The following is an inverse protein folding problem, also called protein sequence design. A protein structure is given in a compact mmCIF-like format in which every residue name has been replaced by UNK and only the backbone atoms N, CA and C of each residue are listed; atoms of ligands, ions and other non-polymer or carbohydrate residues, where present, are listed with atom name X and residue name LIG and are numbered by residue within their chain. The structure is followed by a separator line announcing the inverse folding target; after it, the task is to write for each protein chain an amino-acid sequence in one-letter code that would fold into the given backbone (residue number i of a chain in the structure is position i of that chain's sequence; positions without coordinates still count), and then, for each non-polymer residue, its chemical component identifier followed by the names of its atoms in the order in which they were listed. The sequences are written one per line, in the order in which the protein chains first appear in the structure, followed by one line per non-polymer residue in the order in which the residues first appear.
data_IF_467557114107
#
_entry.id   IF_467557114107
#
_cell.length_a   1.000
_cell.length_b   1.000
_cell.length_c   1.000
_cell.angle_alpha   90.00
_cell.angle_beta   90.00
_cell.angle_gamma   90.00
#
_symmetry.space_group_name_H-M   'P 1'
#
loop_
_entity.id
_entity.type
_entity.pdbx_description
1 polymer ?
#
# COMPACT_ATOMS: atom_id res chain seq x y z
N UNK A 1 -28.66 -35.61 15.36
CA UNK A 1 -26.83 -35.45 15.37
C UNK A 1 -26.68 -34.11 15.35
N UNK A 2 -26.23 -33.80 16.89
CA UNK A 2 -25.92 -32.44 16.71
C UNK A 2 -24.12 -32.09 16.01
N UNK A 3 -24.32 -31.61 15.27
CA UNK A 3 -23.23 -30.77 14.67
C UNK A 3 -22.28 -30.02 16.02
N UNK A 4 -21.24 -30.92 16.68
CA UNK A 4 -20.35 -30.06 17.28
C UNK A 4 -19.59 -28.98 16.58
N UNK A 5 -20.20 -27.76 16.61
CA UNK A 5 -19.78 -26.46 15.90
C UNK A 5 -17.94 -26.77 16.76
N UNK A 6 -16.84 -26.99 15.48
CA UNK A 6 -16.00 -26.84 16.45
C UNK A 6 -15.09 -25.31 16.28
N UNK A 7 -14.81 -25.39 17.62
CA UNK A 7 -14.09 -24.18 18.18
C UNK A 7 -13.12 -23.84 17.09
N UNK A 8 -13.62 -22.13 16.43
CA UNK A 8 -12.55 -21.97 15.48
C UNK A 8 -11.39 -21.63 16.49
N UNK A 9 -10.19 -21.51 16.14
CA UNK A 9 -8.62 -20.32 16.91
C UNK A 9 -9.26 -18.86 16.47
N UNK A 10 -8.71 -17.92 17.31
CA UNK A 10 -9.18 -16.54 16.76
C UNK A 10 -7.40 -16.27 16.56
N UNK A 11 -7.85 -15.31 15.25
CA UNK A 11 -6.60 -14.36 14.84
C UNK A 11 -6.61 -13.17 15.21
N UNK A 12 -5.89 -12.21 16.19
CA UNK A 12 -6.11 -10.26 16.46
C UNK A 12 -5.51 -10.25 14.96
N UNK A 13 -6.07 -9.12 14.16
CA UNK A 13 -5.20 -8.48 13.62
C UNK A 13 -5.08 -6.91 13.64
N UNK A 14 -4.00 -6.46 13.70
CA UNK A 14 -3.94 -5.06 13.91
C UNK A 14 -3.15 -4.48 12.60
N UNK A 15 -3.93 -3.56 12.03
CA UNK A 15 -3.65 -2.90 11.17
C UNK A 15 -2.95 -1.50 11.20
N UNK A 16 -1.99 -0.85 10.41
CA UNK A 16 -1.49 0.32 10.80
C UNK A 16 -2.78 1.13 10.04
N UNK A 17 -3.14 2.67 10.63
CA UNK A 17 -4.44 3.04 10.00
C UNK A 17 -4.21 3.96 8.84
N UNK A 18 -3.61 3.70 7.86
CA UNK A 18 -3.80 4.17 6.56
C UNK A 18 -4.27 3.11 5.41
N UNK A 19 -4.86 3.10 4.87
CA UNK A 19 -5.49 2.75 3.88
C UNK A 19 -4.20 1.82 2.86
N UNK A 20 -3.25 1.98 2.86
CA UNK A 20 -2.68 1.26 1.79
C UNK A 20 -1.76 0.19 3.35
N UNK A 21 -2.25 -0.31 4.33
CA UNK A 21 -1.93 -0.82 5.41
C UNK A 21 -3.17 -1.64 5.54
N UNK A 22 -4.30 -1.08 6.25
CA UNK A 22 -5.85 -1.66 6.13
C UNK A 22 -5.58 -2.69 5.00
N UNK A 23 -5.84 -2.27 3.26
CA UNK A 23 -6.08 -2.84 2.20
C UNK A 23 -5.04 -4.57 2.54
N UNK A 24 -4.29 -4.73 2.74
CA UNK A 24 -2.95 -5.88 2.75
C UNK A 24 -3.90 -6.20 3.97
N UNK A 25 -4.08 -6.28 4.60
CA UNK A 25 -4.51 -6.73 6.20
C UNK A 25 -5.86 -7.30 6.19
N UNK A 26 -6.61 -6.45 5.41
CA UNK A 26 -8.04 -7.07 4.87
C UNK A 26 -8.10 -8.11 4.24
N UNK A 27 -7.29 -8.27 3.12
CA UNK A 27 -7.20 -9.24 2.06
C UNK A 27 -6.29 -10.32 2.64
N UNK A 28 -5.51 -10.49 3.64
CA UNK A 28 -4.83 -11.29 4.66
C UNK A 28 -6.12 -11.79 5.52
N UNK A 29 -6.62 -11.10 6.21
CA UNK A 29 -7.65 -11.44 6.65
C UNK A 29 -9.04 -12.19 6.48
N UNK A 30 -8.88 -12.08 5.47
CA UNK A 30 -10.06 -12.70 4.12
C UNK A 30 -9.90 -13.98 3.88
N UNK A 31 -8.68 -13.72 3.58
CA UNK A 31 -8.04 -15.41 2.77
C UNK A 31 -7.65 -16.11 3.95
N UNK A 32 -7.63 -15.87 5.59
CA UNK A 32 -7.30 -16.14 6.67
C UNK A 32 -8.59 -16.94 7.01
N UNK A 33 -9.68 -16.08 7.22
CA UNK A 33 -11.12 -16.77 7.59
C UNK A 33 -11.69 -17.77 6.77
N UNK A 34 -11.01 -17.73 5.58
CA UNK A 34 -12.01 -18.70 4.32
C UNK A 34 -10.97 -20.22 4.54
N UNK A 35 -10.23 -19.84 5.39
CA UNK A 35 -8.79 -21.14 6.00
C UNK A 35 -9.37 -21.39 7.33
N UNK A 36 -10.26 -21.28 8.18
CA UNK A 36 -11.26 -21.40 9.00
C UNK A 36 -11.01 -20.62 10.54
N UNK A 37 -9.93 -20.10 10.13
CA UNK A 37 -9.97 -18.82 11.36
C UNK A 37 -10.46 -17.84 11.31
N UNK A 38 -11.30 -17.71 12.96
CA UNK A 38 -12.34 -16.20 13.36
C UNK A 38 -11.39 -15.19 13.44
N UNK A 39 -11.31 -14.30 13.03
CA UNK A 39 -11.03 -13.12 12.79
C UNK A 39 -11.59 -11.57 13.62
N UNK A 40 -10.60 -11.25 14.41
CA UNK A 40 -11.05 -10.04 15.29
C UNK A 40 -10.16 -9.01 14.54
N UNK A 41 -10.25 -8.18 14.14
CA UNK A 41 -9.67 -6.54 13.60
C UNK A 41 -9.81 -5.50 14.47
N UNK A 42 -8.36 -5.70 15.30
CA UNK A 42 -8.12 -4.31 16.15
C UNK A 42 -7.42 -3.03 15.25
N UNK A 43 -8.39 -2.31 15.44
CA UNK A 43 -8.51 -0.62 14.87
C UNK A 43 -8.19 0.56 15.69
N UNK A 44 -7.70 1.89 15.43
CA UNK A 44 -7.54 2.82 15.99
C UNK A 44 -9.16 3.49 15.83
N UNK A 45 -9.06 4.31 16.22
CA UNK A 45 -10.84 5.55 16.07
C UNK A 45 -9.80 6.01 14.91
N UNK A 46 -8.71 6.66 14.42
CA UNK A 46 -8.60 7.18 13.25
C UNK A 46 -8.32 6.21 12.47
N UNK A 47 -9.04 6.72 10.83
CA UNK A 47 -9.20 5.78 9.96
C UNK A 47 -9.61 4.81 10.41
N UNK A 48 -10.71 4.40 10.97
CA UNK A 48 -11.23 2.64 11.16
C UNK A 48 -11.93 2.44 9.89
N UNK A 49 -11.49 0.92 9.65
CA UNK A 49 -12.11 -0.17 8.25
C UNK A 49 -13.75 0.20 9.11
N UNK A 50 -14.73 0.38 7.78
CA UNK A 50 -16.11 0.25 8.21
C UNK A 50 -16.14 -1.53 8.37
N UNK A 51 -17.47 -1.51 9.50
CA UNK A 51 -17.33 -3.11 9.56
C UNK A 51 -18.61 -3.77 8.99
N UNK A 52 -19.21 -2.74 8.86
CA UNK A 52 -20.35 -3.97 7.74
C UNK A 52 -19.88 -4.08 6.54
N UNK A 53 -18.75 -3.82 5.87
CA UNK A 53 -18.13 -4.47 4.68
C UNK A 53 -17.22 -5.78 4.97
N UNK A 54 -17.23 -6.12 6.22
CA UNK A 54 -16.94 -7.05 6.92
C UNK A 54 -17.24 -7.56 7.46
N UNK A 55 -18.86 -8.04 7.41
CA UNK A 55 -19.56 -8.94 8.61
C UNK A 55 -18.96 -10.23 8.87
N UNK A 56 -18.69 -11.00 8.81
CA UNK A 56 -17.56 -12.00 8.41
C UNK A 56 -16.25 -11.68 9.78
N UNK A 57 -16.07 -10.42 10.24
CA UNK A 57 -15.24 -10.26 10.66
C UNK A 57 -15.69 -9.37 12.16
N UNK A 58 -15.09 -10.02 13.26
CA UNK A 58 -15.04 -9.18 14.42
C UNK A 58 -14.18 -7.50 14.83
N UNK A 59 -14.86 -6.54 14.94
CA UNK A 59 -14.10 -5.39 15.11
C UNK A 59 -13.93 -4.86 16.51
N UNK A 60 -12.52 -4.42 16.66
CA UNK A 60 -12.02 -4.00 18.68
C UNK A 60 -11.74 -2.87 18.26
N UNK A 61 -12.17 -1.48 18.87
CA UNK A 61 -11.72 -0.49 18.59
C UNK A 61 -10.57 -0.15 19.99
N UNK A 62 -9.62 0.07 19.53
CA UNK A 62 -8.71 0.90 20.18
C UNK A 62 -8.00 2.59 20.41
N UNK A 63 -8.14 2.81 21.54
CA UNK A 63 -7.71 4.26 21.97
C UNK A 63 -6.87 4.56 21.20
N UNK A 64 -6.50 5.48 20.48
CA UNK A 64 -5.13 5.79 19.95
C UNK A 64 -5.03 6.97 20.41
N UNK A 65 -5.78 8.07 21.06
CA UNK A 65 -5.97 9.49 21.31
C UNK A 65 -5.26 10.41 20.64
N UNK A 66 -5.70 10.00 19.43
CA UNK A 66 -5.11 11.12 18.08
C UNK A 66 -5.72 12.39 18.58
N UNK A 67 -5.55 13.89 18.17
CA UNK A 67 -5.99 14.69 18.01
C UNK A 67 -6.28 15.68 16.52
N UNK A 68 -7.17 16.43 16.38
CA UNK A 68 -6.63 16.83 15.23
C UNK A 68 -5.48 17.45 14.48
N UNK A 69 -4.57 18.00 15.58
CA UNK A 69 -3.42 18.99 15.32
C UNK A 69 -2.18 17.84 14.94
N UNK A 70 -2.30 16.22 15.33
CA UNK A 70 -1.74 15.87 14.93
C UNK A 70 -2.07 14.93 13.29
N UNK A 71 -3.48 15.02 13.39
CA UNK A 71 -4.11 14.82 11.75
C UNK A 71 -3.33 16.38 11.01
N UNK A 72 -3.69 17.29 11.20
CA UNK A 72 -3.24 18.50 10.66
C UNK A 72 -1.73 18.88 10.27
N UNK A 73 -0.99 18.21 11.04
CA UNK A 73 0.56 18.41 11.19
C UNK A 73 1.36 17.67 9.89
N UNK A 74 0.34 16.96 9.49
CA UNK A 74 1.20 15.70 8.41
C UNK A 74 2.59 14.71 8.41
N UNK A 75 3.03 14.79 9.90
CA UNK A 75 3.98 14.46 10.61
C UNK A 75 3.54 12.85 10.82
N UNK A 76 3.55 12.25 9.86
CA UNK A 76 3.43 10.87 9.74
C UNK A 76 4.46 9.68 11.15
N UNK A 77 5.16 10.22 11.17
CA UNK A 77 6.39 9.58 12.39
C UNK A 77 5.55 9.89 13.77
N UNK A 78 5.13 11.24 13.73
CA UNK A 78 4.49 11.72 15.32
C UNK A 78 3.46 10.61 15.86
N UNK A 79 2.15 10.85 14.42
CA UNK A 79 0.92 10.53 14.81
C UNK A 79 1.31 8.57 15.05
N UNK A 80 2.04 7.91 14.51
CA UNK A 80 2.92 6.66 14.26
C UNK A 80 3.43 6.36 16.05
N UNK A 81 4.37 7.28 15.97
CA UNK A 81 4.78 7.06 17.37
C UNK A 81 3.42 7.24 18.88
N UNK A 82 2.70 8.07 18.74
CA UNK A 82 1.94 8.38 19.78
C UNK A 82 0.80 7.05 19.23
N UNK A 83 0.74 6.56 18.32
CA UNK A 83 -0.62 5.63 18.13
C UNK A 83 0.09 3.84 18.85
N UNK A 84 1.45 4.00 19.13
CA UNK A 84 2.23 3.09 19.80
C UNK A 84 2.29 2.85 21.04
N UNK A 85 2.00 4.42 21.50
CA UNK A 85 2.14 5.02 23.21
C UNK A 85 0.57 4.24 23.68
N UNK A 86 -0.14 5.29 22.58
CA UNK A 86 -1.62 5.37 23.29
C UNK A 86 -2.26 3.87 23.25
N UNK A 87 -2.54 3.19 22.14
CA UNK A 87 -3.09 2.04 21.85
C UNK A 87 -2.86 0.65 22.75
N UNK A 88 -1.59 1.03 23.08
CA UNK A 88 -1.18 -0.31 24.06
C UNK A 88 -1.41 -0.58 25.16
N UNK A 89 -2.34 0.52 25.74
CA UNK A 89 -2.95 -0.14 27.25
C UNK A 89 -4.36 -0.68 26.95
N UNK A 90 -5.36 -0.20 25.41
CA UNK A 90 -6.66 -0.55 25.41
C UNK A 90 -6.44 -2.09 24.84
N UNK A 91 -5.28 -2.63 23.77
CA UNK A 91 -5.05 -3.75 23.50
C UNK A 91 -5.04 -5.12 24.82
N UNK A 92 -4.07 -4.04 25.71
CA UNK A 92 -3.62 -5.44 26.98
C UNK A 92 -5.19 -5.54 27.78
N UNK A 93 -5.94 -4.77 28.08
CA UNK A 93 -7.55 -4.65 28.10
C UNK A 93 -8.01 -5.43 27.42
N UNK A 94 -8.14 -5.17 25.59
CA UNK A 94 -9.22 -6.12 25.32
C UNK A 94 -8.67 -7.84 25.31
N UNK A 95 -7.24 -7.98 25.29
CA UNK A 95 -6.93 -9.54 25.70
C UNK A 95 -7.03 -9.87 27.27
N UNK A 96 -6.98 -9.01 28.06
CA UNK A 96 -7.00 -9.92 29.35
C UNK A 96 -8.77 -10.19 28.86
N UNK A 97 -9.53 -9.34 28.48
CA UNK A 97 -10.98 -9.69 28.99
C UNK A 97 -11.52 -10.71 27.96
N UNK A 98 -10.39 -11.25 26.40
CA UNK A 98 -10.53 -12.37 25.99
C UNK A 98 -10.27 -13.46 26.52
N UNK A 99 -9.34 -13.48 27.43
CA UNK A 99 -8.60 -14.58 28.22
C UNK A 99 -9.53 -15.02 29.32
N UNK A 100 -10.11 -14.24 29.80
CA UNK A 100 -11.06 -14.06 31.14
C UNK A 100 -12.53 -14.54 30.98
N UNK A 101 -13.19 -15.38 28.94
CA UNK A 101 -14.29 -15.50 29.35
C UNK A 101 -14.06 -17.15 29.08
N UNK A 102 -15.10 -17.36 30.45
CA UNK A 102 -15.90 -19.03 30.91
C UNK A 102 -17.04 -19.40 29.68
N UNK A 103 -17.31 -18.76 28.82
CA UNK A 103 -18.18 -18.86 27.51
C UNK A 103 -17.45 -20.42 26.16
N UNK A 104 -18.81 -20.97 26.56
CA UNK A 104 -18.84 -21.66 25.44
C UNK A 104 -18.64 -21.40 23.86
N UNK A 105 -18.45 -19.99 23.52
CA UNK A 105 -18.24 -19.47 22.39
C UNK A 105 -16.76 -18.78 22.61
N UNK A 106 -15.65 -19.37 23.70
CA UNK A 106 -14.53 -18.58 23.81
C UNK A 106 -13.38 -18.86 22.93
N UNK A 107 -13.78 -18.52 21.55
CA UNK A 107 -12.77 -18.95 20.90
C UNK A 107 -11.13 -18.32 21.09
N UNK A 108 -10.08 -19.38 21.71
CA UNK A 108 -8.92 -18.63 21.87
C UNK A 108 -8.01 -17.95 21.24
N UNK A 109 -7.72 -16.64 21.53
CA UNK A 109 -6.92 -15.76 20.69
C UNK A 109 -5.28 -16.75 20.61
N UNK A 110 -5.20 -16.95 19.34
CA UNK A 110 -4.09 -18.00 19.30
C UNK A 110 -2.60 -17.28 18.46
N UNK A 111 -2.75 -15.78 18.04
CA UNK A 111 -1.66 -15.45 17.70
C UNK A 111 -2.05 -13.71 17.21
N UNK A 112 -1.25 -13.16 17.05
CA UNK A 112 -1.93 -11.89 17.13
C UNK A 112 -0.66 -11.29 15.58
N UNK A 113 -1.52 -10.78 14.67
CA UNK A 113 -1.00 -10.62 12.85
C UNK A 113 -0.93 -8.51 13.07
N UNK A 114 0.33 -8.49 13.65
CA UNK A 114 0.43 -6.69 13.73
C UNK A 114 1.28 -6.54 11.92
N UNK A 115 0.82 -5.08 11.75
CA UNK A 115 1.39 -4.36 10.80
C UNK A 115 2.90 -3.86 11.39
N UNK A 116 3.69 -3.81 10.59
CA UNK A 116 5.26 -3.30 10.57
C UNK A 116 5.33 -2.23 11.93
N UNK A 117 4.28 -1.54 11.64
CA UNK A 117 4.12 -0.01 12.08
C UNK A 117 3.59 -0.09 13.67
N UNK A 118 3.22 -0.71 13.56
CA UNK A 118 2.16 -1.33 14.91
C UNK A 118 2.91 -1.83 15.90
N UNK A 119 4.12 -1.41 16.09
CA UNK A 119 5.38 -2.81 16.96
C UNK A 119 4.86 -2.76 18.27
N UNK A 120 4.44 -1.73 19.12
CA UNK A 120 3.55 -2.02 20.24
C UNK A 120 3.06 -3.38 20.69
N UNK A 121 2.35 -4.76 19.58
CA UNK A 121 1.66 -5.41 19.57
C UNK A 121 2.46 -6.92 20.34
N UNK A 122 3.93 -6.50 19.88
CA UNK A 122 4.73 -7.39 20.18
C UNK A 122 5.22 -7.58 21.48
N UNK A 123 4.80 -6.56 22.67
CA UNK A 123 4.98 -6.33 24.01
C UNK A 123 3.92 -7.12 24.75
N UNK A 124 2.93 -6.80 23.68
CA UNK A 124 1.60 -7.30 24.44
C UNK A 124 1.43 -9.17 24.40
N UNK A 125 1.18 -9.17 22.95
CA UNK A 125 1.22 -10.60 22.77
C UNK A 125 2.48 -11.12 23.71
N UNK A 126 3.67 -11.00 23.61
CA UNK A 126 4.89 -11.74 24.91
C UNK A 126 3.91 -11.52 26.60
N UNK A 127 3.47 -10.59 26.81
CA UNK A 127 2.82 -10.28 28.25
C UNK A 127 1.65 -11.50 28.05
N UNK A 128 0.66 -11.45 27.30
CA UNK A 128 -0.22 -12.66 26.93
C UNK A 128 0.29 -14.08 26.88
N UNK A 129 1.36 -14.17 26.70
CA UNK A 129 1.95 -15.60 26.06
C UNK A 129 1.16 -15.93 24.65
N UNK A 130 0.91 -15.18 24.06
CA UNK A 130 0.26 -15.06 22.48
C UNK A 130 1.79 -15.16 21.27
N UNK A 131 1.49 -15.84 20.61
CA UNK A 131 2.40 -15.91 19.45
C UNK A 131 2.37 -14.47 18.70
N UNK A 132 3.11 -13.49 17.78
CA UNK A 132 3.07 -12.40 16.88
C UNK A 132 3.53 -12.65 15.86
N UNK A 133 3.04 -12.43 14.30
CA UNK A 133 3.34 -12.05 13.16
C UNK A 133 3.51 -10.50 12.83
N UNK A 134 4.51 -10.63 12.03
CA UNK A 134 4.66 -8.96 11.47
C UNK A 134 4.23 -8.92 9.73
N UNK A 135 2.79 -8.25 9.92
CA UNK A 135 2.94 -8.30 7.98
C UNK A 135 3.70 -6.67 7.89
N UNK A 136 4.39 -6.96 6.49
CA UNK A 136 4.97 -6.24 6.11
C UNK A 136 4.42 -5.79 4.67
N UNK A 137 3.76 -4.20 4.34
CA UNK A 137 2.76 -3.61 3.36
C UNK A 137 3.97 -3.27 2.41
N UNK A 138 5.30 -3.21 2.32
CA UNK A 138 6.28 -1.89 1.82
C UNK A 138 7.03 -3.03 0.99
N UNK A 139 7.81 -2.68 -0.14
CA UNK A 139 8.97 -2.95 -0.34
C UNK A 139 9.85 -3.65 -0.14
N UNK A 140 10.55 -4.58 -0.15
CA UNK A 140 12.01 -5.27 0.44
C UNK A 140 13.22 -4.03 0.59
N UNK A 141 13.22 -3.38 -0.63
CA UNK A 141 14.17 -2.35 -1.32
C UNK A 141 14.15 -1.29 -0.54
N UNK A 142 12.50 -0.88 -0.27
CA UNK A 142 12.34 0.34 0.96
C UNK A 142 12.91 -0.23 2.41
N UNK A 143 12.82 -1.85 2.59
CA UNK A 143 13.34 -1.81 3.91
C UNK A 143 14.88 -1.94 3.99
N UNK A 144 15.91 -2.27 3.07
CA UNK A 144 17.43 -2.24 2.90
C UNK A 144 17.60 -0.64 3.04
N UNK A 145 16.76 0.06 1.79
CA UNK A 145 16.73 1.63 1.52
C UNK A 145 16.84 2.39 2.94
N UNK A 146 15.56 1.86 4.37
CA UNK A 146 15.73 2.62 4.96
C UNK A 146 16.85 2.20 5.78
N UNK A 147 17.40 0.95 6.20
CA UNK A 147 18.32 0.69 6.94
C UNK A 147 19.60 1.64 6.71
N UNK A 148 20.02 1.30 5.18
CA UNK A 148 20.96 2.23 5.11
C UNK A 148 20.57 3.61 5.61
N UNK A 149 19.52 4.30 5.09
CA UNK A 149 19.41 5.65 5.70
C UNK A 149 19.87 6.21 7.55
N UNK A 150 19.40 4.70 8.27
CA UNK A 150 20.07 5.10 9.91
C UNK A 150 21.78 4.91 9.21
N UNK A 151 21.86 3.79 8.89
CA UNK A 151 23.19 3.83 8.61
C UNK A 151 24.59 5.10 8.13
N UNK A 152 23.44 5.64 7.05
CA UNK A 152 24.17 7.25 6.71
C UNK A 152 24.48 8.31 7.52
N UNK A 153 23.02 8.52 8.13
CA UNK A 153 22.94 9.64 9.33
C UNK A 153 23.94 9.35 10.37
N UNK A 154 24.09 7.79 10.87
CA UNK A 154 24.98 7.47 12.07
C UNK A 154 27.06 8.28 11.09
N UNK A 155 26.75 8.27 10.01
CA UNK A 155 28.29 8.81 9.23
C UNK A 155 28.14 10.11 9.00
N UNK A 156 27.05 10.63 9.28
CA UNK A 156 26.91 11.99 9.23
C UNK A 156 26.49 12.41 7.86
N UNK A 157 25.79 11.23 7.30
CA UNK A 157 25.29 11.81 5.84
C UNK A 157 26.41 12.36 4.26
N UNK A 158 27.24 11.12 4.05
CA UNK A 158 28.07 11.37 2.66
C UNK A 158 27.88 11.05 1.82
N UNK A 159 27.50 12.30 0.53
CA UNK A 159 26.96 12.17 -0.43
C UNK A 159 27.33 11.13 -1.55
N UNK A 160 27.97 10.61 -1.44
CA UNK A 160 27.65 8.80 -2.01
C UNK A 160 27.07 7.99 -1.34
N UNK A 161 26.50 7.20 -2.17
CA UNK A 161 25.78 6.22 -1.39
C UNK A 161 26.48 4.78 -1.65
N UNK A 162 26.13 4.20 -1.03
CA UNK A 162 26.21 2.51 -0.58
C UNK A 162 26.25 2.15 -2.19
N UNK A 163 27.49 1.29 -3.10
CA UNK A 163 26.98 0.40 -4.28
C UNK A 163 25.73 -0.90 -3.67
N UNK A 164 25.69 -0.85 -2.81
CA UNK A 164 25.02 -2.27 -2.12
C UNK A 164 23.60 -1.56 -2.68
N UNK A 165 22.92 -0.24 -2.59
CA UNK A 165 21.97 0.53 -3.23
C UNK A 165 21.68 0.76 -4.87
N UNK A 166 22.88 0.39 -5.34
CA UNK A 166 22.36 0.46 -6.77
C UNK A 166 21.06 -0.05 -7.17
N UNK A 167 19.78 0.78 -8.16
CA UNK A 167 20.76 1.93 -8.60
C UNK A 167 20.10 2.86 -7.76
N UNK A 168 19.47 2.93 -6.68
CA UNK A 168 19.04 4.31 -6.11
C UNK A 168 20.00 5.34 -6.20
N UNK A 169 19.41 6.91 -5.97
CA UNK A 169 20.02 8.36 -5.74
C UNK A 169 19.99 8.40 -4.54
N UNK A 170 20.47 9.58 -4.19
CA UNK A 170 20.47 10.24 -2.71
C UNK A 170 18.79 10.41 -2.57
N UNK A 171 18.40 11.40 -3.88
CA UNK A 171 16.99 11.63 -3.38
C UNK A 171 16.02 10.53 -3.16
N UNK A 172 16.43 9.12 -4.36
CA UNK A 172 15.86 8.29 -4.40
C UNK A 172 15.42 7.57 -2.78
N UNK A 173 16.59 8.16 -1.80
CA UNK A 173 15.86 7.50 -0.28
C UNK A 173 14.87 8.18 0.38
N UNK A 174 14.40 6.81 1.18
CA UNK A 174 13.15 7.20 1.70
C UNK A 174 13.36 8.24 2.94
N UNK A 175 13.81 9.22 2.73
CA UNK A 175 13.99 10.45 3.83
C UNK A 175 13.10 10.89 3.96
N UNK A 176 12.84 11.82 5.17
CA UNK A 176 11.26 12.33 5.89
C UNK A 176 10.98 13.22 5.37
N UNK A 177 10.13 13.86 4.80
CA UNK A 177 9.59 14.92 3.97
C UNK A 177 9.15 16.27 5.04
N UNK A 178 8.38 16.13 5.98
CA UNK A 178 7.31 16.45 6.97
C UNK A 178 7.82 16.10 8.25
N UNK A 179 8.17 15.07 9.02
CA UNK A 179 8.88 15.11 10.06
C UNK A 179 10.36 14.78 10.94
N UNK A 180 10.56 15.63 11.63
CA UNK A 180 11.75 15.29 12.38
C UNK A 180 12.33 14.04 11.92
N UNK A 181 13.93 14.25 11.73
CA UNK A 181 14.95 13.18 11.62
C UNK A 181 14.98 12.14 12.48
N UNK A 182 14.57 12.38 13.96
CA UNK A 182 14.84 11.89 15.42
C UNK A 182 14.04 11.12 14.89
N UNK A 183 12.80 11.40 14.94
CA UNK A 183 11.53 10.93 15.25
C UNK A 183 11.17 9.57 13.99
N UNK A 184 11.50 10.15 12.88
CA UNK A 184 11.65 8.78 11.93
C UNK A 184 12.80 8.26 12.08
N UNK A 185 14.00 8.47 12.48
CA UNK A 185 14.62 7.28 12.86
C UNK A 185 14.40 6.63 14.11
N UNK A 186 13.53 7.04 15.06
CA UNK A 186 13.35 6.23 16.01
C UNK A 186 12.24 5.43 15.74
N UNK A 187 11.22 5.79 14.75
CA UNK A 187 10.48 5.03 14.05
C UNK A 187 10.58 3.92 13.21
N UNK A 188 11.79 3.68 12.69
CA UNK A 188 12.58 3.09 11.85
C UNK A 188 12.78 1.70 12.63
N UNK A 189 13.87 2.56 13.44
CA UNK A 189 14.16 1.39 14.40
C UNK A 189 13.37 0.15 15.30
N UNK A 190 11.93 0.86 15.40
CA UNK A 190 10.87 0.10 16.11
C UNK A 190 10.27 -0.63 15.50
N UNK A 191 9.96 -0.30 14.27
CA UNK A 191 9.25 -1.13 13.61
C UNK A 191 10.05 -2.21 12.60
N UNK A 192 11.45 -2.30 12.84
CA UNK A 192 12.56 -3.54 12.50
C UNK A 192 13.36 -4.01 13.54
N UNK A 193 13.24 -3.21 14.61
CA UNK A 193 13.44 -4.27 16.11
C UNK A 193 12.50 -5.53 16.06
N UNK A 194 12.42 -6.50 15.60
CA UNK A 194 12.00 -7.76 16.05
C UNK A 194 12.33 -8.62 16.86
N UNK A 195 11.29 -8.62 18.17
CA UNK A 195 12.16 -9.32 19.11
C UNK A 195 11.75 -10.28 19.61
N UNK A 196 10.16 -10.55 19.46
CA UNK A 196 9.39 -11.67 19.85
C UNK A 196 8.78 -12.60 19.08
N UNK A 197 8.25 -11.93 17.51
CA UNK A 197 7.70 -11.90 16.56
C UNK A 197 8.15 -13.95 15.79
N UNK A 198 7.29 -14.17 15.77
CA UNK A 198 7.83 -15.63 15.12
C UNK A 198 7.87 -15.90 13.45
N UNK A 199 7.33 -14.95 12.73
CA UNK A 199 8.12 -14.86 11.17
C UNK A 199 7.20 -13.75 10.76
N UNK A 200 8.11 -13.14 9.81
CA UNK A 200 6.98 -11.66 9.20
C UNK A 200 6.49 -12.61 7.76
N UNK A 201 5.17 -12.00 7.17
CA UNK A 201 4.34 -11.98 6.56
C UNK A 201 4.77 -10.91 5.67
N UNK A 202 5.45 -11.13 4.38
CA UNK A 202 5.69 -10.02 3.64
C UNK A 202 4.83 -9.71 1.96
N UNK A 203 4.48 -8.75 1.86
CA UNK A 203 3.73 -8.50 0.18
C UNK A 203 4.50 -8.51 -0.77
N UNK A 204 5.46 -9.02 -1.26
CA UNK A 204 6.60 -9.19 -1.93
C UNK A 204 6.66 -10.81 -2.28
N UNK A 205 7.64 -10.43 -3.51
CA UNK A 205 7.88 -11.79 -4.20
C UNK A 205 8.95 -11.89 -4.40
N UNK A 206 9.31 -13.37 -4.15
CA UNK A 206 11.38 -13.66 -3.56
C UNK A 206 12.01 -13.33 -5.24
N UNK A 207 11.18 -13.27 -6.60
CA UNK A 207 11.80 -13.19 -7.77
C UNK A 207 11.60 -12.36 -8.32
N UNK A 208 10.58 -10.98 -7.91
CA UNK A 208 10.20 -9.27 -7.99
C UNK A 208 12.15 -8.97 -6.96
N UNK A 209 11.93 -9.11 -5.99
CA UNK A 209 13.04 -8.66 -5.31
C UNK A 209 14.20 -9.19 -4.68
N UNK A 210 14.62 -10.12 -5.56
CA UNK A 210 15.65 -11.45 -4.79
C UNK A 210 16.52 -10.59 -4.47
N UNK A 211 17.80 -10.01 -4.55
CA UNK A 211 18.92 -9.28 -3.72
C UNK A 211 18.69 -8.89 -2.49
N UNK A 212 17.19 -7.93 -2.31
CA UNK A 212 16.95 -7.42 -1.19
C UNK A 212 16.67 -8.31 -0.05
N UNK A 213 15.87 -9.32 -0.74
CA UNK A 213 15.30 -10.20 0.62
C UNK A 213 16.61 -11.21 0.64
N UNK A 214 17.46 -11.87 -0.02
CA UNK A 214 18.78 -12.14 0.32
C UNK A 214 19.85 -11.54 1.88
N UNK A 215 19.71 -9.86 0.97
CA UNK A 215 20.38 -9.05 2.01
C UNK A 215 19.67 -8.95 3.48
N UNK A 216 18.29 -9.09 3.05
CA UNK A 216 17.17 -8.90 4.82
C UNK A 216 18.03 -9.77 5.08
N UNK A 217 17.64 -11.27 5.09
CA UNK A 217 17.90 -12.39 5.74
C UNK A 217 19.19 -12.69 6.09
N UNK A 218 20.37 -12.00 5.27
CA UNK A 218 21.92 -12.04 5.87
C UNK A 218 22.27 -11.41 6.62
N UNK A 219 21.62 -9.74 6.57
CA UNK A 219 22.06 -8.89 7.71
C UNK A 219 20.77 -8.12 9.21
N UNK A 220 19.73 -8.93 8.29
CA UNK A 220 18.59 -7.82 9.10
C UNK A 220 18.01 -8.61 9.86
N UNK A 221 17.54 -9.55 9.57
CA UNK A 221 15.97 -10.73 9.99
C UNK A 221 16.45 -11.88 9.81
N UNK A 222 16.59 -12.50 11.42
CA UNK A 222 16.88 -13.57 11.31
C UNK A 222 15.74 -14.62 11.44
N UNK A 223 14.33 -14.54 11.81
CA UNK A 223 13.17 -15.26 11.85
C UNK A 223 12.92 -15.61 10.29
N UNK A 224 12.13 -16.16 10.22
CA UNK A 224 11.12 -16.88 9.13
C UNK A 224 10.48 -15.39 8.01
N UNK A 225 10.66 -15.72 7.25
CA UNK A 225 10.09 -14.59 6.16
C UNK A 225 9.07 -15.40 5.19
N UNK A 226 7.99 -15.13 4.79
CA UNK A 226 7.22 -15.53 4.04
C UNK A 226 6.52 -14.67 3.13
N UNK A 227 7.23 -14.45 1.95
CA UNK A 227 6.88 -13.40 1.11
C UNK A 227 5.49 -14.34 -0.14
N UNK A 228 4.81 -13.62 0.42
CA UNK A 228 3.21 -13.95 0.39
C UNK A 228 2.65 -12.73 -0.53
N UNK A 229 2.79 -12.86 -1.75
CA UNK A 229 2.01 -11.63 -3.00
C UNK A 229 1.44 -11.94 -4.06
N UNK A 230 1.27 -11.17 -5.15
CA UNK A 230 0.54 -10.21 -4.35
C UNK A 230 -0.82 -10.31 -3.59
N UNK A 231 -0.81 -10.08 -2.18
CA UNK A 231 -1.89 -10.44 -1.18
C UNK A 231 -3.16 -9.98 -2.02
N UNK A 232 -3.75 -9.25 -2.52
CA UNK A 232 -4.80 -8.62 -3.12
C UNK A 232 -5.71 -9.53 -4.41
N UNK A 233 -4.46 -10.92 -4.15
CA UNK A 233 -4.85 -11.59 -5.51
C UNK A 233 -5.23 -13.16 -4.57
N UNK A 234 -4.42 -13.21 -3.66
CA UNK A 234 -4.52 -14.58 -3.04
C UNK A 234 -6.08 -15.20 -2.67
N UNK A 235 -7.26 -13.94 -2.11
CA UNK A 235 -8.37 -13.83 -2.13
C UNK A 235 -9.40 -12.93 -2.44
N UNK A 236 -9.65 -12.92 -4.02
CA UNK A 236 -10.19 -12.15 -4.28
C UNK A 236 -12.12 -11.57 -3.17
N UNK A 237 -11.59 -10.70 -3.11
CA UNK A 237 -12.86 -10.11 -1.98
C UNK A 237 -13.61 -9.48 -2.83
N UNK A 238 -15.32 -9.97 -2.59
CA UNK A 238 -16.55 -8.87 -3.49
C UNK A 238 -16.06 -7.88 -2.04
N UNK A 239 -16.11 -7.66 -1.38
CA UNK A 239 -16.06 -6.84 -0.16
C UNK A 239 -15.24 -5.44 -0.60
N UNK A 240 -15.16 -3.90 -0.70
CA UNK A 240 -14.23 -2.87 -0.99
C UNK A 240 -13.49 -2.92 0.45
N UNK A 241 -12.40 -2.64 0.36
CA UNK A 241 -11.71 -2.49 1.48
C UNK A 241 -11.39 -1.05 1.77
N UNK A 242 -11.82 -0.12 0.71
CA UNK A 242 -11.23 1.32 0.77
C UNK A 242 -11.84 2.06 2.11
N UNK A 243 -11.51 3.00 2.78
CA UNK A 243 -11.74 3.91 3.64
C UNK A 243 -12.70 5.12 2.79
N UNK A 244 -12.47 5.48 1.71
CA UNK A 244 -13.39 6.32 0.89
C UNK A 244 -14.55 5.28 0.36
N UNK A 245 -15.66 6.09 -0.30
CA UNK A 245 -16.41 5.94 -1.13
C UNK A 245 -16.42 5.67 -2.63
N UNK A 246 -16.31 4.53 -2.81
CA UNK A 246 -16.03 4.61 -4.34
C UNK A 246 -16.94 4.79 -5.31
N UNK A 247 -16.71 5.24 -6.48
CA UNK A 247 -17.69 5.85 -7.25
C UNK A 247 -17.27 4.91 -8.32
N UNK A 248 -17.92 3.56 -8.65
CA UNK A 248 -17.91 2.97 -10.16
C UNK A 248 -18.52 3.30 -11.28
N UNK A 249 -19.35 4.82 -11.21
CA UNK A 249 -19.84 4.93 -12.40
C UNK A 249 -18.80 5.16 -14.18
N UNK A 250 -17.17 5.31 -13.02
CA UNK A 250 -16.38 5.35 -14.11
C UNK A 250 -15.97 4.26 -14.85
N UNK A 251 -16.81 2.72 -14.17
CA UNK A 251 -16.11 1.66 -14.84
C UNK A 251 -16.98 1.83 -16.55
N UNK A 252 -18.58 2.41 -16.20
CA UNK A 252 -19.08 2.59 -17.26
C UNK A 252 -18.75 3.64 -18.41
N UNK A 253 -18.16 4.59 -17.90
CA UNK A 253 -17.46 5.10 -18.94
C UNK A 253 -16.14 4.59 -19.47
N UNK A 254 -15.39 3.99 -18.79
CA UNK A 254 -14.44 3.14 -19.20
C UNK A 254 -14.81 2.30 -20.43
N UNK A 255 -15.96 1.14 -20.44
CA UNK A 255 -16.58 0.73 -21.39
C UNK A 255 -16.86 1.09 -22.88
N UNK A 256 -16.77 2.57 -22.88
CA UNK A 256 -16.91 3.19 -23.87
C UNK A 256 -15.66 3.61 -24.28
N UNK A 257 -14.88 3.43 -23.66
CA UNK A 257 -13.35 3.64 -24.04
C UNK A 257 -12.41 2.65 -25.09
N UNK A 258 -11.63 2.94 -26.17
CA UNK A 258 -10.90 2.45 -27.16
C UNK A 258 -10.56 1.12 -26.17
N UNK A 259 -10.01 -0.26 -26.22
CA UNK A 259 -9.28 -0.59 -25.98
C UNK A 259 -7.64 -0.10 -25.59
N UNK A 260 -7.12 -0.04 -24.27
CA UNK A 260 -5.71 -0.18 -23.89
C UNK A 260 -5.60 1.42 -24.15
N UNK A 261 -6.71 2.01 -23.99
CA UNK A 261 -6.35 3.84 -24.87
C UNK A 261 -6.31 4.75 -23.41
N UNK A 262 -7.07 4.37 -22.59
CA UNK A 262 -7.12 5.45 -21.24
C UNK A 262 -6.22 5.61 -20.46
N UNK A 263 -5.65 6.48 -19.70
CA UNK A 263 -4.53 7.28 -18.83
C UNK A 263 -5.20 6.90 -17.57
N UNK A 264 -5.02 6.31 -16.50
CA UNK A 264 -5.78 6.08 -15.16
C UNK A 264 -4.59 7.13 -14.37
N UNK A 265 -5.29 8.16 -13.67
CA UNK A 265 -4.82 8.71 -12.94
C UNK A 265 -4.80 8.84 -11.44
N UNK A 266 -4.24 8.16 -10.69
CA UNK A 266 -4.59 8.23 -8.89
C UNK A 266 -3.20 8.42 -8.11
N UNK A 267 -2.92 9.14 -7.35
CA UNK A 267 -2.10 9.61 -6.54
C UNK A 267 -2.06 9.26 -5.03
N UNK A 268 -2.77 8.48 -4.87
CA UNK A 268 -3.01 7.18 -3.53
C UNK A 268 -3.88 8.05 -2.98
N UNK A 269 -4.02 7.64 -1.31
CA UNK A 269 -4.95 7.91 -0.41
C UNK A 269 -3.96 9.52 1.14
N UNK A 270 -3.26 9.33 0.55
CA UNK A 270 -1.99 10.38 1.80
C UNK A 270 -1.29 11.75 0.43
N UNK A 271 -1.15 11.39 -0.44
CA UNK A 271 -0.09 12.39 -1.20
C UNK A 271 -1.30 13.93 -1.56
N UNK A 272 -0.34 14.99 -1.55
CA UNK A 272 -0.78 16.33 -1.63
C UNK A 272 -0.40 17.07 -3.04
N UNK A 273 -1.11 17.64 -3.48
CA UNK A 273 -0.86 18.73 -4.38
C UNK A 273 -1.09 19.98 -4.05
N UNK A 274 -0.10 20.64 -4.82
CA UNK A 274 -0.84 21.90 -4.91
C UNK A 274 -1.77 22.43 -5.73
N UNK A 275 -2.32 23.90 -5.84
CA UNK A 275 -3.43 24.38 -6.94
C UNK A 275 -2.19 24.28 -8.16
N UNK A 276 -1.14 24.81 -8.45
CA UNK A 276 -0.56 25.01 -9.23
C UNK A 276 0.07 23.46 -10.52
N UNK A 277 0.42 22.43 -8.89
CA UNK A 277 0.72 21.05 -10.10
C UNK A 277 -0.61 20.56 -10.31
N UNK A 278 -1.60 20.74 -9.80
CA UNK A 278 -3.65 20.48 -10.32
C UNK A 278 -3.82 20.64 -11.74
N UNK A 279 -3.38 21.96 -11.70
CA UNK A 279 -3.30 22.92 -13.27
C UNK A 279 -2.39 22.46 -14.39
N UNK A 280 -1.44 22.32 -14.06
CA UNK A 280 -0.27 21.33 -14.90
C UNK A 280 -0.60 20.40 -15.55
N UNK A 281 -1.08 19.05 -14.39
CA UNK A 281 -1.86 17.82 -14.70
C UNK A 281 -2.57 18.22 -15.20
N UNK A 282 -3.66 18.90 -15.10
CA UNK A 282 -4.90 19.19 -16.05
C UNK A 282 -4.12 19.71 -17.57
N UNK A 283 -3.90 20.45 -17.61
CA UNK A 283 -3.66 20.80 -18.68
C UNK A 283 -3.09 20.09 -19.64
N UNK A 284 -1.71 19.27 -19.04
CA UNK A 284 -0.99 18.39 -19.87
C UNK A 284 -1.96 16.82 -20.03
N UNK A 285 -2.73 16.47 -19.27
CA UNK A 285 -3.81 15.68 -19.74
C UNK A 285 -4.85 16.15 -21.16
N UNK A 286 -5.07 16.96 -20.82
CA UNK A 286 -5.60 17.43 -21.89
C UNK A 286 -5.22 17.46 -23.62
N UNK A 287 -4.00 18.26 -22.96
CA UNK A 287 -3.23 18.67 -24.54
C UNK A 287 -2.57 17.37 -25.32
N UNK A 288 -2.12 16.00 -24.23
CA UNK A 288 -2.04 15.12 -24.74
C UNK A 288 -2.64 14.00 -25.88
N UNK A 289 -3.81 14.83 -25.71
CA UNK A 289 -4.99 13.96 -26.67
C UNK A 289 -5.52 12.55 -25.98
N UNK A 290 -4.86 12.14 -24.72
CA UNK A 290 -5.12 10.66 -24.32
C UNK A 290 -6.60 10.83 -23.85
N UNK A 291 -7.63 10.04 -24.19
CA UNK A 291 -8.80 9.38 -22.70
C UNK A 291 -7.69 9.09 -21.64
N UNK A 292 -8.95 10.10 -20.72
CA UNK A 292 -8.17 9.84 -19.11
C UNK A 292 -8.92 9.61 -17.73
N UNK A 293 -9.08 8.90 -17.16
CA UNK A 293 -10.06 8.26 -15.69
C UNK A 293 -8.72 9.23 -14.70
N UNK A 294 -9.18 10.29 -13.91
CA UNK A 294 -8.76 10.88 -13.30
C UNK A 294 -9.31 11.29 -11.94
N UNK A 295 -8.45 10.48 -10.70
CA UNK A 295 -9.06 10.37 -9.23
C UNK A 295 -8.48 11.85 -8.14
N UNK A 296 -9.52 12.25 -8.31
CA UNK A 296 -9.15 13.75 -6.94
C UNK A 296 -9.91 13.62 -5.55
N UNK A 297 -9.03 13.06 -5.27
CA UNK A 297 -9.64 12.77 -3.33
C UNK A 297 -10.22 14.13 -3.19
N UNK A 298 -11.15 14.23 -2.30
CA UNK A 298 -11.84 15.55 -1.18
C UNK A 298 -10.03 15.10 -0.63
N UNK A 299 -9.77 16.85 -0.25
CA UNK A 299 -8.86 17.05 0.98
C UNK A 299 -7.38 16.91 0.75
N UNK A 300 -7.30 15.89 -1.28
CA UNK A 300 -5.97 16.36 -1.87
C UNK A 300 -5.15 17.48 -2.52
N UNK A 301 -6.14 18.68 -2.41
CA UNK A 301 -5.10 19.84 -2.94
C UNK A 301 -4.98 20.47 -1.83
N UNK A 302 -3.76 21.29 -1.55
CA UNK A 302 -3.80 22.47 -0.52
C UNK A 302 -4.42 24.01 -0.98
N UNK A 303 -5.35 24.62 -0.35
CA UNK A 303 -6.03 26.08 -0.90
C UNK A 303 -6.86 25.63 -1.47
N UNK A 304 -8.10 25.38 -0.85
CA UNK A 304 -9.47 24.52 -1.65
C UNK A 304 -10.25 25.66 -2.93
N UNK A 305 -10.39 26.59 -2.87
CA UNK A 305 -11.28 27.59 -2.78
C UNK A 305 -11.53 27.48 -4.62
N UNK A 306 -10.76 27.17 -5.47
CA UNK A 306 -10.25 27.91 -6.58
C UNK A 306 -10.18 26.15 -7.82
N UNK A 307 -9.99 25.38 -6.96
CA UNK A 307 -9.79 24.24 -7.67
C UNK A 307 -10.62 23.19 -8.62
N UNK A 308 -12.02 23.67 -7.86
CA UNK A 308 -13.08 22.82 -8.73
C UNK A 308 -13.04 24.34 -9.87
N UNK A 309 -13.03 25.24 -9.78
CA UNK A 309 -12.87 25.65 -10.90
C UNK A 309 -11.93 25.26 -12.17
N UNK A 310 -11.24 25.56 -11.73
CA UNK A 310 -9.86 24.36 -12.37
C UNK A 310 -10.57 22.67 -13.01
N UNK A 311 -10.70 22.41 -12.34
CA UNK A 311 -11.50 20.92 -12.85
C UNK A 311 -12.33 20.99 -13.25
N UNK A 312 -13.48 21.82 -13.18
CA UNK A 312 -14.30 22.00 -14.32
C UNK A 312 -13.95 22.54 -16.07
N UNK A 313 -13.11 23.18 -15.95
CA UNK A 313 -12.38 23.88 -17.30
C UNK A 313 -11.93 22.84 -17.51
N UNK A 314 -11.12 21.53 -17.14
CA UNK A 314 -10.71 20.37 -17.80
C UNK A 314 -11.50 19.99 -18.22
N UNK A 315 -12.87 19.51 -17.28
CA UNK A 315 -13.61 18.53 -18.26
C UNK A 315 -14.60 18.95 -19.20
N UNK A 316 -14.31 20.53 -18.74
CA UNK A 316 -15.75 21.32 -20.24
C UNK A 316 -14.87 21.04 -21.17
N UNK A 317 -13.33 21.19 -21.50
CA UNK A 317 -12.18 21.16 -22.32
C UNK A 317 -11.85 19.88 -23.25
N UNK A 318 -11.76 18.43 -22.06
CA UNK A 318 -11.78 17.52 -22.68
C UNK A 318 -12.80 16.68 -23.57
N UNK A 319 -13.97 17.24 -22.65
CA UNK A 319 -15.33 16.59 -23.05
C UNK A 319 -15.49 14.81 -22.53
N UNK A 320 -16.23 14.28 -23.87
CA UNK A 320 -16.15 12.73 -23.97
C UNK A 320 -14.82 12.32 -23.39
N UNK A 321 -13.80 12.55 -23.52
CA UNK A 321 -12.58 12.01 -23.41
C UNK A 321 -11.87 11.63 -21.89
N UNK A 322 -12.66 12.67 -20.83
CA UNK A 322 -11.97 12.41 -19.67
C UNK A 322 -13.27 12.09 -18.31
N UNK A 323 -12.55 11.66 -17.44
CA UNK A 323 -13.71 11.11 -16.22
C UNK A 323 -12.90 11.79 -15.17
N UNK A 324 -13.33 12.30 -14.38
CA UNK A 324 -12.70 12.68 -13.39
C UNK A 324 -13.91 12.69 -12.20
N UNK A 325 -13.16 11.61 -10.88
CA UNK A 325 -14.09 11.10 -9.58
C UNK A 325 -13.46 11.60 -8.41
N UNK A 326 -14.62 11.37 -7.20
CA UNK A 326 -13.70 11.86 -6.20
C UNK A 326 -12.54 10.50 -5.83
N UNK A 327 -13.15 9.34 -5.79
CA UNK A 327 -12.19 7.91 -5.76
C UNK A 327 -12.84 6.98 -6.34
N UNK A 328 -12.06 6.32 -7.10
CA UNK A 328 -12.45 4.94 -7.91
C UNK A 328 -12.20 3.47 -7.40
N UNK A 329 -12.79 2.19 -7.99
CA UNK A 329 -12.31 1.33 -7.20
C UNK A 329 -11.48 0.61 -8.11
N UNK A 330 -10.06 1.32 -7.48
CA UNK A 330 -8.84 1.17 -8.50
C UNK A 330 -8.43 -0.20 -9.15
N UNK A 331 -8.88 -1.56 -8.15
CA UNK A 331 -8.34 -2.56 -9.05
C UNK A 331 -8.96 -3.66 -9.97
N UNK A 332 -10.51 -2.85 -9.53
CA UNK A 332 -11.21 -2.97 -10.94
C UNK A 332 -10.91 -1.90 -12.32
N UNK A 333 -10.62 -0.73 -12.25
CA UNK A 333 -9.95 -0.01 -13.09
C UNK A 333 -8.74 -0.54 -13.59
N UNK A 334 -7.94 -0.60 -12.88
CA UNK A 334 -6.49 -1.36 -13.24
C UNK A 334 -6.98 -3.01 -14.27
N UNK A 335 -7.84 -3.17 -13.63
CA UNK A 335 -8.00 -4.74 -14.58
C UNK A 335 -9.35 -4.62 -15.79
N UNK A 336 -9.50 -3.26 -16.17
CA UNK A 336 -10.17 -3.27 -16.82
C UNK A 336 -9.84 -2.93 -18.67
N UNK A 337 -10.31 -3.59 -19.33
CA UNK A 337 -10.29 -3.72 -20.72
C UNK A 337 -9.54 -2.39 -21.24
N UNK A 338 -10.35 -0.83 -21.02
CA UNK A 338 -10.08 0.27 -21.66
C UNK A 338 -8.31 0.90 -21.20
N UNK A 339 -8.03 0.49 -20.01
CA UNK A 339 -7.06 1.27 -19.08
C UNK A 339 -5.72 0.67 -19.96
N UNK A 340 -4.95 1.26 -20.51
CA UNK A 340 -3.64 1.47 -20.93
C UNK A 340 -2.10 1.69 -20.48
N UNK A 341 -2.58 3.20 -19.41
CA UNK A 341 -1.27 3.23 -18.75
C UNK A 341 -1.48 3.57 -17.30
N UNK A 342 -0.82 4.11 -16.23
CA UNK A 342 -1.40 4.17 -14.72
C UNK A 342 -0.45 5.43 -14.53
N UNK A 343 -1.10 6.30 -14.33
CA UNK A 343 -0.26 7.26 -13.31
C UNK A 343 -0.18 7.34 -12.08
N UNK A 344 0.49 7.15 -11.81
CA UNK A 344 0.72 6.67 -10.14
C UNK A 344 1.60 7.31 -8.99
N UNK A 345 1.39 7.75 -7.88
CA UNK A 345 2.58 8.26 -6.37
C UNK A 345 3.43 6.92 -6.50
N UNK A 346 3.30 5.76 -6.84
CA UNK A 346 4.15 4.64 -6.77
C UNK A 346 3.99 3.95 -4.66
N UNK A 347 2.72 3.78 -4.39
CA UNK A 347 2.98 3.20 -3.09
C UNK A 347 3.11 1.81 -3.56
N UNK A 348 3.08 1.24 -2.58
CA UNK A 348 3.20 -0.43 -3.19
C UNK A 348 2.24 -1.20 -3.87
N UNK A 349 0.81 -1.09 -2.63
CA UNK A 349 -0.01 -1.81 -3.27
C UNK A 349 -0.25 -1.34 -4.61
N UNK A 350 -0.30 0.07 -4.64
CA UNK A 350 -0.70 0.48 -6.07
C UNK A 350 0.13 -0.59 -7.25
N UNK A 351 1.70 -0.42 -6.90
CA UNK A 351 2.52 -0.92 -7.68
C UNK A 351 2.22 -2.53 -8.37
N UNK A 352 2.15 -3.45 -7.52
CA UNK A 352 1.57 -4.51 -7.42
C UNK A 352 0.23 -4.78 -8.30
N UNK A 353 -0.82 -3.81 -7.96
CA UNK A 353 -2.42 -4.15 -8.32
C UNK A 353 -1.33 -3.70 -9.82
N UNK A 354 -1.10 -2.49 -10.63
CA UNK A 354 -0.38 -2.38 -11.81
C UNK A 354 0.01 -3.21 -12.71
N UNK A 355 1.11 -4.49 -11.92
CA UNK A 355 1.99 -5.27 -12.11
C UNK A 355 1.07 -6.25 -12.56
N UNK A 356 0.09 -6.54 -11.65
CA UNK A 356 -1.00 -7.82 -11.91
C UNK A 356 -2.25 -7.77 -13.00
N UNK A 357 -2.09 -6.18 -13.18
CA UNK A 357 -2.90 -6.11 -14.85
C UNK A 357 -1.96 -6.10 -16.05
N UNK A 358 -0.91 -5.73 -16.10
CA UNK A 358 -0.20 -5.92 -17.04
C UNK A 358 0.11 -4.30 -17.33
N UNK A 359 -0.58 -3.36 -16.91
CA UNK A 359 -0.74 -1.78 -16.87
C UNK A 359 0.83 -1.25 -16.90
N UNK A 360 1.27 -0.33 -17.76
CA UNK A 360 2.86 0.26 -17.59
C UNK A 360 2.38 1.22 -16.34
N UNK A 361 3.51 2.01 -15.61
CA UNK A 361 3.37 2.95 -14.72
C UNK A 361 4.10 4.30 -15.35
N UNK A 362 3.35 5.35 -14.87
CA UNK A 362 4.00 6.78 -15.23
C UNK A 362 4.16 7.66 -13.69
N UNK A 363 5.10 7.32 -13.20
CA UNK A 363 5.78 7.32 -11.81
C UNK A 363 5.64 8.77 -11.31
N UNK A 364 5.49 9.34 -10.35
CA UNK A 364 5.18 10.72 -9.57
C UNK A 364 5.15 10.44 -8.08
N UNK A 365 6.35 10.29 -7.66
CA UNK A 365 6.68 10.12 -5.88
C UNK A 365 6.57 11.27 -5.37
N UNK A 366 5.65 11.47 -4.10
CA UNK A 366 5.98 12.47 -3.50
C UNK A 366 6.70 11.89 -2.08
N UNK A 367 6.53 11.01 -1.39
CA UNK A 367 7.05 10.83 -0.15
C UNK A 367 7.13 9.48 0.05
N UNK A 368 8.21 9.05 1.65
CA UNK A 368 7.59 7.48 1.83
C UNK A 368 8.47 6.66 1.22
N UNK A 369 8.27 5.22 0.88
CA UNK A 369 9.03 4.19 -0.23
C UNK A 369 8.85 4.45 -1.80
N UNK A 370 8.11 5.64 -2.09
CA UNK A 370 7.85 6.10 -3.20
C UNK A 370 8.17 6.35 -4.21
N UNK A 371 9.48 7.29 -3.68
CA UNK A 371 11.13 6.87 -4.73
C UNK A 371 11.71 5.73 -4.91
N UNK A 372 11.82 5.23 -3.78
CA UNK A 372 12.19 4.19 -4.18
C UNK A 372 11.61 3.01 -5.09
N UNK A 373 10.56 2.80 -4.59
CA UNK A 373 9.24 2.32 -5.72
C UNK A 373 9.16 2.83 -7.06
N UNK A 374 9.32 4.03 -7.27
CA UNK A 374 9.67 4.62 -8.78
C UNK A 374 10.79 4.03 -9.48
N UNK A 375 12.12 4.35 -8.97
CA UNK A 375 13.30 4.20 -9.45
C UNK A 375 13.36 2.54 -9.67
N UNK A 376 12.88 1.38 -9.04
CA UNK A 376 12.51 0.68 -9.20
C UNK A 376 11.46 0.31 -10.59
N UNK A 377 10.80 0.71 -10.41
CA UNK A 377 9.62 0.62 -11.55
C UNK A 377 10.33 1.05 -13.23
N UNK A 378 11.17 2.36 -13.21
CA UNK A 378 12.14 2.69 -14.22
C UNK A 378 12.83 1.99 -14.20
N UNK A 379 13.88 1.38 -13.70
CA UNK A 379 15.69 1.19 -13.73
C UNK A 379 15.41 -0.48 -13.76
N UNK A 380 14.72 -0.87 -12.98
CA UNK A 380 15.26 -2.13 -12.40
C UNK A 380 14.47 -3.25 -13.56
N UNK A 381 13.00 -2.93 -13.36
CA UNK A 381 11.67 -3.70 -14.54
C UNK A 381 11.47 -2.59 -15.33
N UNK A 382 11.86 -1.86 -15.58
CA UNK A 382 11.98 -1.00 -17.14
C UNK A 382 9.97 -1.21 -17.50
N UNK A 383 9.46 -1.21 -16.40
CA UNK A 383 7.61 -1.23 -16.31
C UNK A 383 6.94 -0.11 -16.77
N UNK A 384 7.58 1.27 -16.28
CA UNK A 384 7.29 2.44 -16.11
C UNK A 384 8.50 3.67 -16.41
N UNK A 385 8.20 4.80 -16.30
CA UNK A 385 8.67 6.05 -16.21
C UNK A 385 8.45 6.82 -15.21
N UNK A 386 9.70 7.37 -14.78
CA UNK A 386 9.63 8.44 -14.10
C UNK A 386 9.48 10.07 -14.10
N UNK A 387 8.52 10.43 -13.55
CA UNK A 387 8.21 11.92 -13.90
C UNK A 387 9.08 13.22 -12.88
N UNK A 388 10.19 13.46 -12.92
CA UNK A 388 10.67 14.19 -11.56
C UNK A 388 10.87 15.65 -12.08
N UNK A 389 11.27 16.04 -10.91
CA UNK A 389 11.36 17.64 -11.04
C UNK A 389 9.49 18.27 -10.83
N UNK A 390 9.83 20.17 -10.98
CA UNK A 390 8.12 20.72 -10.67
C UNK A 390 7.58 20.21 -12.18
N UNK A 391 6.43 20.21 -11.94
CA UNK A 391 4.92 19.60 -13.20
C UNK A 391 5.05 20.89 -14.06
N UNK A 392 5.26 20.36 -15.35
CA UNK A 392 5.17 21.51 -16.50
C UNK A 392 3.95 20.77 -17.33
N UNK A 393 3.11 21.48 -17.59
CA UNK A 393 1.92 20.26 -18.33
C UNK A 393 2.69 20.23 -19.80
N UNK A 394 3.84 20.71 -20.45
CA UNK A 394 4.01 20.55 -21.91
C UNK A 394 4.92 19.05 -21.52
N UNK A 395 5.96 19.38 -20.36
CA UNK A 395 6.73 17.56 -20.24
C UNK A 395 5.81 16.86 -19.58
N UNK A 396 4.47 17.09 -19.07
CA UNK A 396 3.27 16.00 -18.75
C UNK A 396 2.47 15.56 -19.97
N UNK A 397 2.32 16.36 -20.95
CA UNK A 397 1.92 15.95 -22.02
C UNK A 397 2.74 15.31 -22.80
N UNK A 398 4.04 15.18 -23.25
CA UNK A 398 5.13 14.65 -23.94
C UNK A 398 5.08 13.45 -22.85
N UNK A 399 5.33 13.35 -21.78
CA UNK A 399 5.62 11.83 -21.05
C UNK A 399 4.00 10.52 -21.15
N UNK A 400 3.13 11.49 -21.18
CA UNK A 400 1.78 10.38 -21.51
C UNK A 400 1.90 9.94 -22.85
N UNK A 401 2.35 10.74 -23.54
CA UNK A 401 2.74 10.40 -25.07
C UNK A 401 3.80 9.51 -24.97
N UNK A 402 4.69 9.27 -24.47
CA UNK A 402 5.72 8.51 -24.17
C UNK A 402 5.14 7.21 -23.33
N UNK A 403 4.36 6.57 -22.83
CA UNK A 403 3.60 5.67 -22.28
C UNK A 403 2.57 5.27 -22.77
N UNK A 404 1.61 6.08 -23.32
CA UNK A 404 1.06 5.94 -23.98
C UNK A 404 0.71 5.61 -25.68
N UNK A 405 1.66 5.98 -26.77
CA UNK A 405 1.56 6.23 -28.06
C UNK A 405 2.94 5.93 -28.87
N UNK A 406 3.77 6.36 -27.97
CA UNK A 406 5.19 5.81 -28.16
C UNK A 406 5.72 4.63 -28.22
N UNK A 407 6.82 3.73 -29.26
CA UNK A 407 7.67 2.83 -29.27
C UNK A 407 8.26 1.94 -27.75
N UNK A 408 8.52 3.50 -26.85
CA UNK A 408 9.14 3.07 -25.50
C UNK A 408 7.90 2.65 -24.89
N UNK A 409 6.45 3.35 -24.75
CA UNK A 409 5.57 2.96 -24.31
C UNK A 409 5.05 1.45 -24.51
N UNK A 410 5.39 0.88 -25.56
CA UNK A 410 4.53 -0.41 -26.25
C UNK A 410 5.95 -1.70 -25.44
N UNK A 411 6.90 -1.12 -25.42
CA UNK A 411 7.86 -1.93 -24.80
C UNK A 411 7.91 -1.90 -23.22
N UNK A 412 7.49 -0.91 -22.38
CA UNK A 412 6.98 -1.20 -21.22
C UNK A 412 5.72 -2.12 -20.66
N UNK A 413 4.82 -1.89 -21.90
CA UNK A 413 3.43 -2.82 -21.94
C UNK A 413 3.92 -4.07 -22.09
N UNK A 414 4.75 -4.71 -22.85
CA UNK A 414 4.82 -5.88 -22.88
C UNK A 414 6.14 -6.22 -21.70
N UNK A 415 6.39 -5.47 -21.21
CA UNK A 415 7.40 -6.42 -20.08
C UNK A 415 5.92 -6.26 -18.82
N UNK A 416 5.37 -5.14 -18.55
CA UNK A 416 4.05 -5.71 -17.65
C UNK A 416 3.31 -6.11 -17.94
N UNK A 417 3.19 -7.10 -19.47
CA UNK A 417 2.34 -8.10 -19.56
C UNK A 417 3.13 -9.50 -18.88
N UNK A 418 4.15 -9.55 -19.29
CA UNK A 418 5.23 -10.40 -18.56
C UNK A 418 5.17 -10.70 -16.98
N UNK A 419 5.30 -9.55 -16.61
CA UNK A 419 5.04 -9.57 -14.87
C UNK A 419 3.92 -10.07 -14.81
N UNK A 420 2.80 -9.85 -15.32
CA UNK A 420 1.56 -10.32 -15.20
C UNK A 420 1.85 -11.51 -15.37
N UNK A 421 1.79 -12.08 -16.02
CA UNK A 421 1.96 -13.66 -16.54
C UNK A 421 3.21 -14.80 -15.25
N UNK A 422 3.60 -13.67 -15.04
CA UNK A 422 4.73 -14.64 -14.03
C UNK A 422 4.27 -14.54 -12.56
N UNK A 423 3.19 -13.36 -12.40
CA UNK A 423 2.80 -13.44 -11.29
C UNK A 423 1.36 -14.03 -11.02
N UNK A 424 0.77 -14.60 -12.10
CA UNK A 424 -0.23 -15.76 -12.43
C UNK A 424 0.02 -17.06 -12.25
N UNK A 425 1.07 -17.20 -12.95
CA UNK A 425 1.79 -18.40 -12.35
C UNK A 425 2.40 -18.52 -11.09
N UNK A 426 2.58 -17.76 -10.49
CA UNK A 426 3.08 -18.05 -9.08
C UNK A 426 2.13 -18.19 -8.21
N UNK A 427 0.98 -17.63 -8.59
CA UNK A 427 -0.39 -18.07 -8.10
C UNK A 427 -0.83 -19.60 -8.03
N UNK A 428 -0.91 -19.71 -9.36
CA UNK A 428 -1.14 -21.23 -9.71
C UNK A 428 -0.51 -22.06 -9.14
N UNK A 429 0.88 -22.18 -8.69
CA UNK A 429 1.97 -23.13 -8.26
C UNK A 429 1.82 -23.19 -7.14
N UNK A 430 1.76 -22.09 -6.28
CA UNK A 430 1.32 -21.95 -4.67
C UNK A 430 0.01 -22.65 -4.29
N UNK A 431 -1.09 -22.65 -5.77
CA UNK A 431 -2.62 -23.43 -5.10
C UNK A 431 -2.36 -25.10 -5.52
N UNK A 432 -1.59 -25.24 -6.53
CA UNK A 432 -1.20 -26.20 -6.91
C UNK A 432 -0.49 -27.03 -5.67
N UNK A 433 0.67 -26.77 -5.46
CA UNK A 433 1.03 -27.30 -4.32
C UNK A 433 0.07 -26.95 -3.11
N UNK A 434 -0.89 -27.23 -2.67
CA UNK A 434 -1.79 -27.19 -1.40
C UNK A 434 -1.07 -27.56 -0.15
N UNK A 435 0.26 -27.40 0.02
CA UNK A 435 0.97 -27.71 0.66
C UNK A 435 1.62 -26.18 1.33
N UNK A 436 2.24 -25.24 0.14
CA UNK A 436 3.30 -24.51 0.52
C UNK A 436 2.29 -23.02 1.56
N UNK A 437 1.53 -22.96 0.38
CA UNK A 437 0.88 -21.49 1.27
C UNK A 437 0.06 -21.69 2.83
N UNK A 438 -0.35 -22.85 3.16
CA UNK A 438 -0.81 -23.93 4.26
C UNK A 438 -0.04 -24.15 5.24
N UNK A 439 1.45 -24.58 4.84
CA UNK A 439 2.35 -24.73 5.90
C UNK A 439 3.78 -23.32 6.01
N UNK A 440 3.42 -22.56 5.02
CA UNK A 440 3.72 -21.21 5.32
C UNK A 440 3.02 -20.26 6.36
#
# INVERSE_FOLDING_TARGET
MESSRVKRRRLLMVPCPYQGHINPMLHLATFLHQNGFSITIAHTFFNSPHPYRHPEFTFLPLNDSITADHVSSWDLASVLLAINENCKGSLEEAMAAMAGGDGEESSEVVCIIHDELMYYCEGVASRFGVRSLVLRTTSAATCVSRCAVLNLHAAGFEEEIPAELHPLRLKDLPLPATSDFTKFHELVINMYTITTAKAVIWNTMPWLEPSELNQIKAKFCQIPIFPIAPIHKISPTSSSSSLLKEDSTCLSWLDKQPPKSVIYVSLGSVALLTKEEVEEMGWGLVNSNQPFLWVVRPGSVRGSDAIELVLKEVEEKVGDRGCIVQWAPQKEVLGHGGVGGFWSHCGWNSTLESLSEGVPLLCRAFSGDQRVNARYISCVWGVGLTLEGELDRKEVEKVIRRVMVEEEGRKMKERAMDFKRRIEDSLKEDRSSSCDLKDR
#
